data_IF_567701491169
#
_entry.id   IF_567701491169
#
_cell.length_a   1.000
_cell.length_b   1.000
_cell.length_c   1.000
_cell.angle_alpha   90.00
_cell.angle_beta   90.00
_cell.angle_gamma   90.00
#
_symmetry.space_group_name_H-M   'P 1'
#
loop_
_entity.id
_entity.type
_entity.pdbx_description
1 polymer ?
#
# COMPACT_ATOMS: atom_id res chain seq x y z
N UNK A 1 -5.25 -5.88 10.66
CA UNK A 1 -4.55 -4.42 10.68
C UNK A 1 -3.08 -4.83 10.45
N UNK A 2 -3.14 -3.84 8.88
CA UNK A 2 -1.50 -3.64 8.82
C UNK A 2 -0.41 -2.73 9.75
N UNK A 3 0.89 -3.44 9.47
CA UNK A 3 1.80 -3.51 10.07
C UNK A 3 2.94 -2.45 10.11
N UNK A 4 2.60 -2.32 8.36
CA UNK A 4 3.56 -1.76 8.07
C UNK A 4 3.43 -0.73 6.42
N UNK A 5 3.95 0.03 5.82
CA UNK A 5 4.09 0.19 4.41
C UNK A 5 3.97 -0.53 3.43
N UNK A 6 5.09 -1.68 3.46
CA UNK A 6 5.17 -2.54 2.97
C UNK A 6 4.46 -3.51 2.96
N UNK A 7 3.73 -3.55 3.86
CA UNK A 7 2.65 -4.71 3.70
C UNK A 7 1.30 -4.11 3.18
N UNK A 8 0.71 -2.73 3.45
CA UNK A 8 -0.19 -2.28 2.96
C UNK A 8 0.37 -1.80 1.50
N UNK A 9 1.57 -1.73 0.54
CA UNK A 9 1.53 -1.83 -0.29
C UNK A 9 1.67 -3.10 -0.88
N UNK A 10 1.71 -3.89 -0.73
CA UNK A 10 1.67 -5.20 -1.02
C UNK A 10 0.17 -5.57 -1.04
N UNK A 11 -0.76 -5.30 -0.05
CA UNK A 11 -2.11 -5.56 -0.16
C UNK A 11 -3.09 -4.69 -1.45
N UNK A 12 -2.26 -3.55 -1.85
CA UNK A 12 -2.55 -2.72 -2.93
C UNK A 12 -2.37 -3.08 -3.93
N UNK A 13 -0.98 -3.78 -4.19
CA UNK A 13 -1.01 -4.60 -5.34
C UNK A 13 -1.60 -5.88 -5.61
N UNK A 14 -1.80 -6.75 -4.40
CA UNK A 14 -2.96 -7.90 -4.29
C UNK A 14 -4.21 -7.66 -4.82
N UNK A 15 -4.82 -6.18 -4.05
CA UNK A 15 -6.28 -5.77 -4.57
C UNK A 15 -6.21 -5.72 -5.96
N UNK A 16 -4.94 -5.48 -6.87
CA UNK A 16 -4.61 -4.75 -7.75
C UNK A 16 -5.43 -5.90 -8.59
N UNK A 17 -4.38 -7.27 -8.61
CA UNK A 17 -4.41 -8.39 -9.45
C UNK A 17 -5.37 -9.01 -9.47
N UNK A 18 -6.08 -9.17 -8.79
CA UNK A 18 -7.40 -9.36 -7.78
C UNK A 18 -8.84 -8.82 -8.76
N UNK A 19 -8.83 -7.56 -9.37
CA UNK A 19 -9.44 -6.55 -10.01
C UNK A 19 -9.52 -6.96 -11.42
N UNK A 20 -8.17 -6.86 -11.40
CA UNK A 20 -7.98 -7.24 -12.98
C UNK A 20 -8.13 -8.74 -13.55
N UNK A 21 -8.31 -9.69 -12.46
CA UNK A 21 -8.57 -10.89 -12.19
C UNK A 21 -10.59 -11.49 -12.66
N UNK A 22 -10.84 -10.49 -11.76
CA UNK A 22 -12.44 -10.35 -11.71
C UNK A 22 -12.84 -9.70 -13.43
N UNK A 23 -12.61 -9.31 -14.66
CA UNK A 23 -12.71 -8.95 -15.74
C UNK A 23 -12.60 -10.11 -16.61
N UNK A 24 -12.15 -11.26 -16.33
CA UNK A 24 -12.32 -12.80 -17.30
C UNK A 24 -13.07 -13.34 -16.81
N UNK A 25 -13.99 -13.99 -17.74
CA UNK A 25 -14.68 -15.25 -18.01
C UNK A 25 -16.52 -15.36 -16.98
N UNK A 26 -16.93 -16.07 -17.91
CA UNK A 26 -18.10 -16.29 -17.57
C UNK A 26 -18.83 -18.23 -17.73
N UNK A 27 -18.01 -18.93 -16.65
CA UNK A 27 -19.11 -19.96 -16.28
C UNK A 27 -19.67 -20.52 -15.21
N UNK A 28 -20.33 -21.59 -14.70
CA UNK A 28 -21.00 -22.19 -13.40
C UNK A 28 -19.99 -21.70 -12.32
N UNK A 29 -18.93 -22.49 -12.16
CA UNK A 29 -17.57 -23.13 -11.56
C UNK A 29 -17.12 -21.50 -11.04
N UNK A 30 -16.98 -20.89 -11.93
CA UNK A 30 -16.28 -19.23 -12.24
C UNK A 30 -16.90 -18.68 -11.12
N UNK A 31 -18.68 -18.79 -10.67
CA UNK A 31 -19.13 -18.06 -9.94
C UNK A 31 -18.59 -18.12 -8.40
N UNK A 32 -18.73 -19.55 -8.10
CA UNK A 32 -17.95 -19.67 -6.67
C UNK A 32 -16.59 -18.69 -6.95
N UNK A 33 -15.64 -19.10 -7.58
CA UNK A 33 -14.71 -18.00 -7.75
C UNK A 33 -14.71 -16.70 -7.78
N UNK A 34 -15.35 -16.53 -8.06
CA UNK A 34 -16.03 -14.56 -8.03
C UNK A 34 -16.41 -14.16 -6.60
N UNK A 35 -17.39 -14.91 -5.77
CA UNK A 35 -18.15 -14.88 -4.52
C UNK A 35 -16.36 -15.26 -3.69
N UNK A 36 -15.62 -15.83 -4.03
CA UNK A 36 -14.47 -15.71 -3.14
C UNK A 36 -13.52 -14.79 -3.33
N UNK A 37 -13.71 -14.48 -4.77
CA UNK A 37 -12.41 -13.18 -4.63
C UNK A 37 -13.37 -11.84 -4.69
N UNK A 38 -14.45 -11.62 -4.69
CA UNK A 38 -15.19 -10.80 -3.63
C UNK A 38 -14.95 -10.52 -2.64
N UNK A 39 -14.86 -11.74 -1.54
CA UNK A 39 -14.56 -11.69 -0.45
C UNK A 39 -13.47 -11.34 0.21
N UNK A 40 -12.46 -11.47 -0.89
CA UNK A 40 -11.06 -11.47 -0.29
C UNK A 40 -10.72 -9.60 -0.68
N UNK A 41 -11.68 -9.30 -2.21
CA UNK A 41 -11.59 -7.78 -2.25
C UNK A 41 -11.42 -7.00 -0.99
N UNK A 42 -13.01 -7.64 -0.17
CA UNK A 42 -13.44 -6.91 0.65
C UNK A 42 -12.89 -6.77 1.92
N UNK A 43 -11.89 -7.95 1.89
CA UNK A 43 -11.06 -8.28 3.76
C UNK A 43 -10.00 -7.28 2.84
N UNK A 44 -9.64 -7.37 2.13
CA UNK A 44 -8.42 -6.60 1.99
C UNK A 44 -8.43 -5.06 1.57
N UNK A 45 -9.58 -4.67 1.47
CA UNK A 45 -10.05 -2.93 1.13
C UNK A 45 -10.33 -2.56 2.50
N UNK A 46 -10.87 -3.62 3.55
CA UNK A 46 -11.14 -3.35 4.87
C UNK A 46 -9.82 -3.63 5.69
N UNK A 47 -8.60 -4.05 5.67
CA UNK A 47 -7.61 -3.88 6.18
C UNK A 47 -6.60 -2.60 5.76
N UNK A 48 -6.95 -2.73 4.56
CA UNK A 48 -5.79 -0.95 4.28
C UNK A 48 -6.89 -0.10 4.59
N UNK A 49 -8.12 0.22 4.94
CA UNK A 49 -8.87 1.42 4.44
C UNK A 49 -8.42 2.81 5.89
N UNK A 50 -8.02 1.95 7.07
CA UNK A 50 -7.38 3.06 7.70
C UNK A 50 -6.15 3.60 7.15
N UNK A 51 -4.83 2.78 6.88
CA UNK A 51 -3.92 3.44 6.39
C UNK A 51 -4.02 4.30 5.12
N UNK A 52 -5.32 4.17 4.50
CA UNK A 52 -5.63 4.46 2.79
C UNK A 52 -5.82 5.97 3.51
N UNK A 53 -6.55 6.15 4.71
CA UNK A 53 -7.04 7.47 4.96
C UNK A 53 -6.33 8.03 5.55
N UNK A 54 -5.59 7.42 6.51
CA UNK A 54 -4.16 8.03 7.09
C UNK A 54 -3.75 8.78 6.45
N UNK A 55 -2.96 7.94 5.07
CA UNK A 55 -2.16 8.49 4.06
C UNK A 55 -2.75 9.56 3.88
N UNK A 56 -3.92 10.00 3.46
CA UNK A 56 -4.99 10.83 2.43
C UNK A 56 -5.14 12.01 3.52
N UNK A 57 -5.41 12.19 5.19
CA UNK A 57 -5.35 13.43 5.82
C UNK A 57 -4.06 13.16 6.31
N UNK A 58 -2.83 12.56 6.99
CA UNK A 58 -1.67 12.69 7.89
C UNK A 58 -0.46 13.30 7.14
N UNK A 59 -0.56 12.08 6.14
CA UNK A 59 0.71 12.30 4.96
C UNK A 59 0.75 13.56 4.35
N UNK A 60 2.15 14.18 4.32
CA UNK A 60 2.26 15.28 3.81
C UNK A 60 2.72 15.15 1.96
N UNK A 61 2.64 16.25 1.21
CA UNK A 61 3.28 15.84 0.18
C UNK A 61 4.78 14.88 -0.31
N UNK A 62 5.28 15.59 0.57
CA UNK A 62 6.90 15.33 0.55
C UNK A 62 7.00 13.60 1.07
N UNK A 63 6.26 13.77 1.85
CA UNK A 63 6.11 12.52 2.27
C UNK A 63 5.37 10.62 1.30
N UNK A 64 4.51 11.68 0.96
CA UNK A 64 3.63 11.05 -0.41
C UNK A 64 4.51 10.53 -1.19
N UNK A 65 5.47 11.52 -1.54
CA UNK A 65 6.57 11.47 -2.83
C UNK A 65 7.36 10.20 -2.07
N UNK A 66 7.86 10.64 -1.01
CA UNK A 66 8.41 9.51 -0.85
C UNK A 66 8.33 7.74 -0.99
N UNK A 67 6.41 7.48 -0.57
CA UNK A 67 6.35 6.36 -0.40
C UNK A 67 6.03 5.80 -1.96
N UNK A 68 5.91 7.04 -2.63
CA UNK A 68 4.95 6.40 -3.71
C UNK A 68 6.80 5.78 -4.30
N UNK A 69 7.81 6.66 -3.94
CA UNK A 69 8.92 6.63 -4.77
C UNK A 69 9.36 5.11 -4.80
N UNK A 70 9.61 5.17 -3.41
CA UNK A 70 9.70 3.49 -2.67
C UNK A 70 9.17 2.47 -2.89
N UNK A 71 7.92 2.48 -3.29
CA UNK A 71 6.87 1.25 -3.17
C UNK A 71 6.01 0.76 -4.38
N UNK A 72 5.71 2.54 -5.02
CA UNK A 72 5.64 2.09 -6.51
C UNK A 72 6.32 2.03 -7.47
N UNK A 73 7.36 2.96 -7.40
CA UNK A 73 8.13 2.94 -8.28
C UNK A 73 9.85 1.74 -8.27
N UNK A 74 9.32 1.33 -6.85
CA UNK A 74 10.44 0.49 -6.54
C UNK A 74 11.81 0.95 -6.41
N UNK A 75 12.07 2.13 -6.14
CA UNK A 75 13.69 3.03 -6.15
C UNK A 75 14.66 2.61 -4.58
N UNK A 76 15.73 2.18 -5.19
CA UNK A 76 16.93 1.96 -4.25
C UNK A 76 17.07 2.95 -3.40
N UNK A 77 17.17 2.56 -1.97
CA UNK A 77 17.50 3.53 -1.28
C UNK A 77 18.18 4.46 -1.25
N UNK A 78 19.75 4.53 -1.96
CA UNK A 78 20.57 4.99 -2.95
C UNK A 78 19.73 6.06 -3.68
N UNK A 79 19.29 5.80 -4.12
CA UNK A 79 18.16 6.84 -5.37
C UNK A 79 17.50 7.82 -4.45
N UNK A 80 16.87 7.12 -3.66
CA UNK A 80 16.17 7.89 -2.19
C UNK A 80 17.23 9.04 -1.60
N UNK A 81 18.13 8.43 -1.21
CA UNK A 81 19.04 9.47 -0.27
C UNK A 81 19.90 10.22 -1.20
N UNK A 82 19.80 9.86 -2.28
CA UNK A 82 20.32 11.28 -3.37
C UNK A 82 19.15 12.20 -3.62
N UNK A 83 17.92 11.85 -3.73
CA UNK A 83 16.11 12.62 -4.10
C UNK A 83 16.18 13.56 -3.10
N UNK A 84 16.25 13.12 -1.83
CA UNK A 84 15.73 13.63 -0.66
C UNK A 84 16.83 14.15 0.25
N UNK A 85 18.23 14.08 0.11
CA UNK A 85 19.20 14.60 0.57
C UNK A 85 19.62 14.15 1.64
N UNK A 86 19.11 12.57 1.69
CA UNK A 86 19.04 12.20 3.74
C UNK A 86 19.74 11.06 3.81
N UNK A 87 20.72 10.98 4.46
CA UNK A 87 21.01 9.32 4.96
C UNK A 87 20.29 7.88 4.74
N UNK A 88 20.03 7.17 4.09
CA UNK A 88 19.47 5.80 4.49
C UNK A 88 18.85 5.25 5.71
N UNK A 89 19.44 5.77 7.34
CA UNK A 89 19.05 5.35 8.72
C UNK A 89 18.33 6.68 8.59
N UNK A 90 18.55 7.93 8.08
CA UNK A 90 17.16 8.97 8.13
C UNK A 90 16.17 8.43 7.56
N UNK A 91 16.28 7.93 6.14
CA UNK A 91 15.02 7.85 5.67
C UNK A 91 13.98 6.06 6.31
N UNK A 92 14.92 5.72 6.73
CA UNK A 92 14.21 4.69 7.74
C UNK A 92 13.20 5.69 9.00
N UNK A 93 14.10 6.21 9.76
CA UNK A 93 13.44 7.26 10.96
C UNK A 93 12.35 8.19 10.14
N UNK A 94 12.50 8.45 8.83
CA UNK A 94 11.53 9.33 8.46
C UNK A 94 10.13 8.01 8.18
N UNK A 95 10.76 6.93 7.39
CA UNK A 95 9.35 6.12 7.21
C UNK A 95 9.01 5.67 8.64
N UNK A 96 9.29 5.20 9.92
CA UNK A 96 9.03 4.96 10.75
C UNK A 96 7.99 6.22 11.48
N UNK A 97 8.66 7.55 10.96
CA UNK A 97 7.91 8.79 11.58
C UNK A 97 6.77 8.54 11.23
N UNK A 98 6.27 8.43 9.86
CA UNK A 98 5.00 8.48 8.48
C UNK A 98 4.25 7.71 9.63
N UNK A 99 4.64 5.93 9.54
CA UNK A 99 3.82 5.12 10.35
C UNK A 99 3.29 5.42 11.42
N UNK A 100 3.83 6.00 11.88
CA UNK A 100 3.76 6.91 13.96
C UNK A 100 2.21 7.32 13.44
N UNK A 101 2.61 8.07 12.68
CA UNK A 101 1.02 9.55 12.57
C UNK A 101 0.01 8.45 11.77
N UNK A 102 0.00 7.36 11.62
CA UNK A 102 -1.41 6.73 11.47
C UNK A 102 -1.32 5.96 12.72
N UNK A 103 -0.58 5.15 13.56
CA UNK A 103 -0.71 4.54 14.14
C UNK A 103 -1.52 5.14 15.76
N UNK A 104 -1.37 6.02 15.81
CA UNK A 104 -1.40 7.38 17.31
C UNK A 104 -3.47 7.30 17.49
N UNK A 105 -4.26 6.27 15.95
CA UNK A 105 -5.71 6.58 16.71
C UNK A 105 -6.36 5.20 16.38
#
# INVERSE_FOLDING_TARGET
MVKSFKEYFNKLQELKQLKEYHSCNSTLDEMLEQIIIESRIRDIESDIFYIKYGIENYINEEERTYLYLKYEKKLSLKTLESIFNKSVSTLYRYENKMFKKLEIR
#
